data_IF_169424116287
#
_entry.id   IF_169424116287
#
_cell.length_a   1.000
_cell.length_b   1.000
_cell.length_c   1.000
_cell.angle_alpha   90.00
_cell.angle_beta   90.00
_cell.angle_gamma   90.00
#
_symmetry.space_group_name_H-M   'P 1'
#
loop_
_entity.id
_entity.type
_entity.pdbx_description
1 polymer ?
#
# COMPACT_ATOMS: atom_id res chain seq x y z
N UNK A 1 5.76 0.42 -37.32
CA UNK A 1 7.16 0.91 -36.96
C UNK A 1 7.28 2.16 -37.62
N UNK A 2 7.20 3.43 -36.98
CA UNK A 2 7.52 4.90 -37.57
C UNK A 2 8.75 5.53 -37.52
N UNK A 3 9.27 6.63 -38.02
CA UNK A 3 10.22 6.90 -38.37
C UNK A 3 10.45 8.64 -37.87
N UNK A 4 10.39 9.20 -36.90
CA UNK A 4 11.01 10.02 -36.64
C UNK A 4 11.98 11.05 -36.86
N UNK A 5 11.64 12.44 -37.99
CA UNK A 5 13.31 12.92 -38.19
C UNK A 5 12.73 14.58 -37.35
N UNK A 6 14.34 14.56 -36.86
CA UNK A 6 14.40 15.82 -36.09
C UNK A 6 14.79 17.06 -36.69
N UNK A 7 14.22 18.20 -36.26
CA UNK A 7 15.12 19.12 -36.87
C UNK A 7 16.33 19.28 -37.06
N UNK A 8 16.84 18.58 -36.68
CA UNK A 8 18.88 18.44 -37.14
C UNK A 8 19.52 16.80 -37.75
N UNK A 9 18.02 16.72 -39.00
CA UNK A 9 18.13 15.42 -39.89
C UNK A 9 18.41 14.65 -39.47
N UNK A 10 18.43 14.45 -38.31
CA UNK A 10 18.56 12.69 -37.39
C UNK A 10 17.51 11.92 -37.63
N UNK A 11 17.60 10.95 -37.79
CA UNK A 11 16.26 10.12 -37.93
C UNK A 11 16.18 8.63 -37.08
N UNK A 12 15.12 8.62 -36.40
CA UNK A 12 15.06 7.55 -35.64
C UNK A 12 14.22 6.65 -35.56
N UNK A 13 14.25 5.17 -35.65
CA UNK A 13 13.25 4.53 -36.18
C UNK A 13 12.85 3.86 -34.26
N UNK A 14 11.38 3.75 -34.33
CA UNK A 14 10.40 3.40 -33.00
C UNK A 14 10.29 1.68 -33.22
N UNK A 15 10.48 1.24 -32.18
CA UNK A 15 10.52 -0.41 -32.09
C UNK A 15 9.21 -0.64 -32.78
N UNK A 16 9.15 -1.90 -33.13
CA UNK A 16 8.02 -2.64 -33.42
C UNK A 16 6.82 -2.95 -32.63
N UNK A 17 5.80 -3.08 -32.80
CA UNK A 17 4.29 -3.71 -32.04
C UNK A 17 5.01 -4.79 -30.82
N UNK A 18 5.24 -5.71 -32.25
CA UNK A 18 6.10 -7.12 -30.80
C UNK A 18 6.68 -6.68 -29.88
N UNK A 19 8.48 -5.80 -30.76
CA UNK A 19 9.19 -5.18 -29.29
C UNK A 19 8.23 -4.50 -28.41
N UNK A 20 7.48 -4.25 -28.49
CA UNK A 20 7.44 -3.08 -27.47
C UNK A 20 6.27 -3.66 -26.68
N UNK A 21 5.04 -4.77 -27.36
CA UNK A 21 4.51 -5.35 -26.01
C UNK A 21 5.55 -6.16 -25.14
N UNK A 22 6.29 -7.00 -26.06
CA UNK A 22 7.50 -7.79 -24.58
C UNK A 22 8.02 -6.62 -24.06
N UNK A 23 8.57 -5.69 -24.62
CA UNK A 23 9.38 -4.53 -23.94
C UNK A 23 8.41 -3.80 -22.48
N UNK A 24 7.37 -3.98 -22.83
CA UNK A 24 6.06 -3.89 -21.71
C UNK A 24 5.91 -4.66 -20.56
N UNK A 25 5.98 -6.22 -21.22
CA UNK A 25 5.68 -7.41 -20.41
C UNK A 25 7.36 -7.63 -19.30
N UNK A 26 8.25 -7.33 -20.01
CA UNK A 26 9.87 -7.82 -19.48
C UNK A 26 9.82 -5.80 -18.36
N UNK A 27 8.97 -4.84 -18.25
CA UNK A 27 8.63 -4.37 -17.56
C UNK A 27 8.02 -4.46 -16.35
N UNK A 28 6.87 -5.26 -16.74
CA UNK A 28 6.12 -6.09 -15.87
C UNK A 28 6.63 -7.03 -15.04
N UNK A 29 7.42 -7.30 -15.22
CA UNK A 29 8.24 -8.35 -14.75
C UNK A 29 9.21 -7.93 -13.59
N UNK A 30 10.32 -6.80 -14.43
CA UNK A 30 10.92 -6.03 -13.53
C UNK A 30 10.39 -5.14 -12.56
N UNK A 31 8.56 -4.79 -12.25
CA UNK A 31 7.95 -4.26 -11.20
C UNK A 31 8.10 -5.41 -10.30
N UNK A 32 7.01 -6.51 -10.77
CA UNK A 32 6.89 -7.76 -10.06
C UNK A 32 8.13 -8.03 -8.96
N UNK A 33 9.34 -8.10 -10.22
CA UNK A 33 10.85 -8.25 -9.07
C UNK A 33 11.29 -7.32 -8.13
N UNK A 34 11.23 -6.40 -8.25
CA UNK A 34 11.55 -5.31 -7.67
C UNK A 34 9.96 -5.46 -6.06
N UNK A 35 8.93 -5.08 -6.53
CA UNK A 35 8.12 -5.58 -5.63
C UNK A 35 8.28 -7.22 -4.22
N UNK A 36 8.38 -7.83 -5.10
CA UNK A 36 8.88 -9.23 -4.90
C UNK A 36 10.41 -9.37 -3.39
N UNK A 37 11.19 -8.46 -4.16
CA UNK A 37 12.51 -8.29 -3.13
C UNK A 37 11.83 -7.91 -1.90
N UNK A 38 10.68 -6.92 -1.63
CA UNK A 38 10.09 -7.23 -0.24
C UNK A 38 9.10 -7.74 0.34
N UNK A 39 8.53 -8.78 -0.48
CA UNK A 39 7.91 -9.76 -0.13
C UNK A 39 8.65 -10.41 1.09
N UNK A 40 10.04 -10.67 1.59
CA UNK A 40 10.83 -11.25 2.63
C UNK A 40 10.20 -10.11 3.95
N UNK A 41 10.59 -8.63 3.68
CA UNK A 41 9.25 -8.36 4.82
C UNK A 41 8.05 -8.12 5.04
N UNK A 42 6.90 -8.57 3.89
CA UNK A 42 5.43 -9.27 3.57
C UNK A 42 5.05 -10.01 4.88
N UNK A 43 6.06 -11.00 4.64
CA UNK A 43 5.49 -12.26 5.48
C UNK A 43 6.30 -12.06 6.71
N UNK A 44 7.87 -12.16 7.02
CA UNK A 44 8.58 -11.25 8.63
C UNK A 44 7.55 -11.02 9.14
N UNK A 45 7.13 -9.57 8.62
CA UNK A 45 6.17 -8.17 9.79
C UNK A 45 5.29 -9.30 10.56
N UNK A 46 3.82 -9.45 10.07
CA UNK A 46 2.58 -10.35 10.59
C UNK A 46 2.91 -11.44 11.48
N UNK A 47 4.33 -12.24 11.35
CA UNK A 47 4.80 -13.59 12.13
C UNK A 47 5.31 -12.51 12.89
N UNK A 48 6.08 -11.16 13.08
CA UNK A 48 6.90 -11.22 14.40
C UNK A 48 5.65 -10.27 14.75
N UNK A 49 4.60 -9.11 14.53
CA UNK A 49 3.40 -9.11 14.93
C UNK A 49 2.68 -10.27 15.92
N UNK A 50 2.60 -11.48 15.75
CA UNK A 50 1.68 -12.63 15.76
C UNK A 50 2.33 -12.97 16.89
N UNK A 51 3.68 -12.98 17.05
CA UNK A 51 4.51 -13.32 18.14
C UNK A 51 4.35 -12.55 19.35
N UNK A 52 4.59 -11.55 18.73
CA UNK A 52 4.35 -10.75 19.61
C UNK A 52 2.99 -10.89 20.78
N UNK A 53 1.93 -10.85 19.67
CA UNK A 53 0.43 -10.60 20.67
C UNK A 53 0.76 -12.21 21.47
N UNK A 54 1.01 -13.42 21.06
CA UNK A 54 1.06 -14.12 21.64
C UNK A 54 1.87 -14.29 23.02
N UNK A 55 2.86 -13.22 23.19
CA UNK A 55 3.92 -13.32 24.01
C UNK A 55 3.02 -12.25 25.41
N UNK A 56 2.08 -11.78 25.42
CA UNK A 56 1.19 -10.40 26.26
C UNK A 56 0.34 -11.74 26.44
N UNK A 57 -0.22 -11.27 28.30
CA UNK A 57 -1.47 -11.49 28.71
C UNK A 57 -2.80 -11.09 28.01
N UNK A 58 -2.96 -12.34 27.43
CA UNK A 58 -4.33 -12.32 26.65
C UNK A 58 -5.68 -11.49 27.28
N UNK A 59 -5.44 -11.76 28.68
CA UNK A 59 -6.48 -11.41 29.79
C UNK A 59 -6.54 -9.76 29.99
N UNK A 60 -5.40 -9.42 30.65
CA UNK A 60 -4.57 -8.26 30.24
C UNK A 60 -4.80 -6.94 29.14
N UNK A 61 -4.47 -7.75 27.89
CA UNK A 61 -4.87 -6.95 26.81
C UNK A 61 -6.10 -6.84 26.54
N UNK A 62 -6.95 -7.78 26.51
CA UNK A 62 -8.44 -8.02 25.80
C UNK A 62 -9.09 -6.44 26.69
N UNK A 63 -8.84 -6.39 28.16
CA UNK A 63 -9.25 -5.49 29.20
C UNK A 63 -8.68 -4.23 28.56
N UNK A 64 -7.40 -3.89 28.40
CA UNK A 64 -6.68 -2.99 27.82
C UNK A 64 -7.24 -2.54 26.81
N UNK A 65 -7.60 -2.88 25.99
CA UNK A 65 -8.47 -2.74 24.46
C UNK A 65 -9.55 -1.85 24.90
N UNK A 66 -10.59 -3.28 25.60
CA UNK A 66 -11.81 -2.29 26.23
C UNK A 66 -12.23 -1.07 27.11
N UNK A 67 -11.05 -0.95 27.60
CA UNK A 67 -10.92 0.32 28.42
C UNK A 67 -10.36 1.56 27.58
N UNK A 68 -10.06 1.20 26.51
CA UNK A 68 -9.22 2.30 26.06
C UNK A 68 -10.36 2.79 24.66
N UNK A 69 -10.90 1.67 24.60
CA UNK A 69 -12.64 1.81 23.64
C UNK A 69 -13.09 3.01 24.51
N UNK A 70 -13.70 2.61 25.62
CA UNK A 70 -14.51 3.43 26.39
C UNK A 70 -13.68 4.70 26.32
N UNK A 71 -12.57 4.52 27.30
CA UNK A 71 -11.83 6.06 27.59
C UNK A 71 -12.24 7.20 26.38
N UNK A 72 -11.49 6.41 25.41
CA UNK A 72 -11.55 7.46 23.92
C UNK A 72 -12.98 7.81 23.48
N UNK A 73 -14.01 7.26 23.37
CA UNK A 73 -15.46 7.46 23.27
C UNK A 73 -15.67 6.67 21.60
N UNK A 74 -15.20 5.88 21.45
CA UNK A 74 -15.39 5.50 20.18
C UNK A 74 -16.75 4.84 20.14
N UNK A 75 -17.14 4.23 21.13
CA UNK A 75 -18.65 4.06 20.92
C UNK A 75 -19.79 5.13 21.04
N UNK A 76 -19.53 6.39 21.10
CA UNK A 76 -19.90 7.64 21.16
C UNK A 76 -19.94 8.40 19.50
N UNK A 77 -19.36 7.38 18.82
CA UNK A 77 -19.63 7.80 16.98
C UNK A 77 -19.98 6.80 16.49
N UNK A 78 -20.97 5.68 16.82
CA UNK A 78 -20.95 3.83 16.33
C UNK A 78 -19.72 3.04 16.20
N UNK A 79 -18.70 3.81 16.40
CA UNK A 79 -17.73 2.79 16.24
C UNK A 79 -17.83 1.46 16.84
N UNK A 80 -17.50 0.14 16.02
CA UNK A 80 -17.61 -1.30 16.87
C UNK A 80 -16.46 -1.81 16.74
N UNK A 81 -16.10 -2.78 17.45
CA UNK A 81 -15.18 -4.11 17.45
C UNK A 81 -16.00 -5.32 17.57
N UNK A 82 -15.32 -6.05 16.17
CA UNK A 82 -16.07 -7.09 16.14
C UNK A 82 -15.12 -8.42 15.77
N UNK A 83 -14.88 -9.09 16.84
CA UNK A 83 -13.72 -10.31 17.49
C UNK A 83 -14.08 -11.63 15.99
N UNK A 84 -12.68 -11.55 15.29
CA UNK A 84 -13.16 -13.02 14.66
C UNK A 84 -12.07 -13.95 14.64
N UNK A 85 -12.56 -15.05 14.18
CA UNK A 85 -11.73 -16.32 14.46
C UNK A 85 -11.67 -17.19 13.06
N UNK A 86 -11.48 -18.27 12.51
CA UNK A 86 -11.26 -19.51 11.69
C UNK A 86 -13.06 -19.71 11.84
N UNK A 87 -13.21 -20.10 13.07
CA UNK A 87 -15.05 -20.81 12.42
C UNK A 87 -15.98 -19.18 12.60
N UNK A 88 -15.73 -18.01 12.35
CA UNK A 88 -16.55 -17.00 12.35
C UNK A 88 -17.22 -16.90 11.25
N UNK A 89 -18.44 -17.07 10.68
CA UNK A 89 -18.95 -17.14 9.43
C UNK A 89 -18.93 -15.64 8.74
N UNK A 90 -18.29 -15.62 8.10
CA UNK A 90 -18.76 -14.00 7.25
C UNK A 90 -18.79 -14.45 5.78
N UNK A 91 -19.86 -13.80 5.02
CA UNK A 91 -20.18 -13.54 3.62
C UNK A 91 -19.00 -13.24 2.84
N UNK A 92 -17.98 -14.34 2.17
CA UNK A 92 -16.54 -14.00 1.36
C UNK A 92 -17.34 -14.11 -0.51
N UNK A 93 -17.52 -13.29 -0.75
CA UNK A 93 -17.51 -13.16 -2.43
C UNK A 93 -16.68 -13.85 -3.11
N UNK A 94 -15.88 -14.05 -2.75
CA UNK A 94 -14.85 -14.58 -3.10
C UNK A 94 -14.39 -15.86 -2.53
N UNK A 95 -15.30 -16.77 -2.06
CA UNK A 95 -15.07 -18.06 -1.38
C UNK A 95 -14.40 -19.37 -2.51
N UNK A 96 -15.15 -19.35 -3.29
CA UNK A 96 -14.74 -20.04 -4.70
C UNK A 96 -13.11 -19.86 -5.21
N UNK A 97 -12.63 -18.82 -5.03
CA UNK A 97 -11.49 -18.23 -5.45
C UNK A 97 -10.21 -19.03 -4.64
N UNK A 98 -8.97 -19.17 -5.62
CA UNK A 98 -7.83 -19.84 -4.80
C UNK A 98 -7.61 -18.95 -3.42
N UNK A 99 -7.19 -19.56 -2.32
CA UNK A 99 -6.72 -18.55 -1.00
C UNK A 99 -5.69 -17.10 -1.18
N UNK A 100 -4.70 -17.67 -2.61
CA UNK A 100 -3.90 -16.75 -2.31
C UNK A 100 -4.57 -15.02 -3.10
N UNK A 101 -5.69 -15.72 -3.92
CA UNK A 101 -6.57 -13.97 -4.21
C UNK A 101 -7.61 -13.88 -3.57
N UNK A 102 -7.93 -14.74 -2.64
CA UNK A 102 -8.91 -14.41 -1.62
C UNK A 102 -8.23 -13.67 -0.26
N UNK A 103 -7.21 -13.60 -0.36
CA UNK A 103 -6.53 -12.79 0.86
C UNK A 103 -6.13 -11.24 -0.03
N UNK A 104 -5.83 -11.51 -1.11
CA UNK A 104 -6.02 -10.05 -1.89
C UNK A 104 -7.10 -9.29 -2.08
N UNK A 105 -7.74 -10.09 -1.97
CA UNK A 105 -9.67 -9.13 -2.52
C UNK A 105 -10.10 -9.41 -1.02
N UNK A 106 -9.98 -9.92 0.14
CA UNK A 106 -10.84 -9.68 1.53
C UNK A 106 -9.25 -9.61 2.47
N UNK A 107 -9.47 -8.48 3.58
CA UNK A 107 -8.54 -8.35 4.41
C UNK A 107 -9.26 -9.37 5.63
N UNK A 108 -10.64 -9.90 5.25
CA UNK A 108 -11.25 -10.28 6.75
C UNK A 108 -10.34 -12.15 6.82
N UNK A 109 -9.70 -12.85 5.55
CA UNK A 109 -9.42 -13.79 5.45
C UNK A 109 -7.87 -13.70 6.48
N UNK A 110 -7.46 -12.92 6.21
CA UNK A 110 -5.50 -12.94 7.22
C UNK A 110 -5.77 -12.69 8.36
N UNK A 111 -7.32 -11.34 8.81
CA UNK A 111 -7.93 -11.23 10.27
C UNK A 111 -8.19 -12.54 11.03
N UNK A 112 -9.04 -13.15 10.27
CA UNK A 112 -9.36 -14.71 11.09
C UNK A 112 -8.27 -15.28 11.38
N UNK A 113 -7.13 -15.83 10.37
CA UNK A 113 -5.85 -16.41 11.01
C UNK A 113 -4.73 -15.72 12.01
N UNK A 114 -5.33 -14.52 12.36
CA UNK A 114 -4.39 -13.45 12.86
C UNK A 114 -3.10 -12.88 12.46
N UNK A 115 -3.49 -12.89 11.43
CA UNK A 115 -2.13 -12.49 10.61
C UNK A 115 -2.64 -10.92 9.53
N UNK A 116 -3.45 -10.22 10.00
CA UNK A 116 -4.33 -9.06 9.88
C UNK A 116 -5.07 -8.27 10.91
N UNK A 117 -5.44 -7.09 10.92
CA UNK A 117 -6.38 -6.49 11.69
C UNK A 117 -6.64 -5.19 10.99
N UNK A 118 -7.96 -4.79 10.57
CA UNK A 118 -8.26 -3.43 10.04
C UNK A 118 -9.80 -3.18 10.73
N UNK A 119 -9.64 -1.35 10.41
CA UNK A 119 -10.96 -0.47 10.11
C UNK A 119 -11.37 -0.38 9.01
N UNK A 120 -12.71 -0.76 8.93
CA UNK A 120 -13.51 -0.65 7.81
C UNK A 120 -14.79 0.99 8.42
N UNK A 121 -13.83 1.69 7.47
CA UNK A 121 -14.65 2.80 7.66
C UNK A 121 -16.13 3.64 7.39
N UNK A 122 -16.36 2.92 6.13
CA UNK A 122 -17.74 3.08 6.06
C UNK A 122 -18.86 2.30 6.95
N UNK A 123 -18.44 1.14 7.21
CA UNK A 123 -19.21 0.18 8.31
C UNK A 123 -18.82 1.00 9.94
N UNK A 124 -17.91 0.76 10.06
CA UNK A 124 -17.32 2.19 11.49
C UNK A 124 -16.73 0.73 12.19
N UNK A 125 -16.72 -0.55 11.77
CA UNK A 125 -16.32 -1.35 12.47
C UNK A 125 -14.15 -1.92 12.48
N UNK A 126 -14.38 -2.33 13.29
CA UNK A 126 -12.82 -2.55 13.88
C UNK A 126 -12.90 -4.45 14.20
N UNK A 127 -12.60 -5.04 12.45
CA UNK A 127 -12.29 -6.66 12.57
C UNK A 127 -10.62 -6.88 12.78
N UNK A 128 -10.79 -7.82 14.50
CA UNK A 128 -9.43 -8.52 15.08
C UNK A 128 -10.29 -9.97 15.51
N UNK A 129 -8.68 -10.65 15.09
CA UNK A 129 -8.55 -11.81 16.07
C UNK A 129 -7.55 -11.46 17.43
N UNK A 130 -8.60 -11.12 18.20
CA UNK A 130 -8.32 -10.73 19.93
C UNK A 130 -7.51 -11.78 20.39
N UNK A 131 -7.26 -13.66 20.03
CA UNK A 131 -6.62 -13.91 20.77
C UNK A 131 -4.82 -14.08 20.26
N UNK A 132 -5.47 -13.84 18.79
CA UNK A 132 -4.12 -14.13 17.99
C UNK A 132 -3.44 -12.86 17.59
N UNK A 133 -4.00 -12.18 17.30
CA UNK A 133 -3.53 -10.41 16.79
C UNK A 133 -3.97 -9.54 18.02
N UNK A 134 -4.51 -9.48 19.29
CA UNK A 134 -5.01 -8.29 19.61
C UNK A 134 -4.22 -7.27 19.76
N UNK A 135 -3.03 -7.48 19.17
CA UNK A 135 -1.92 -6.08 19.88
C UNK A 135 -2.26 -4.96 18.65
N UNK A 136 -2.90 -5.31 17.31
CA UNK A 136 -3.57 -4.50 16.58
C UNK A 136 -4.14 -4.09 17.14
N UNK A 137 -5.45 -3.93 17.73
CA UNK A 137 -6.43 -2.91 18.27
C UNK A 137 -6.17 -1.86 18.76
N UNK A 138 -5.15 -1.32 19.11
CA UNK A 138 -4.82 0.18 19.29
C UNK A 138 -4.52 0.75 18.23
N UNK A 139 -3.72 0.14 17.14
CA UNK A 139 -3.62 0.81 16.42
C UNK A 139 -4.98 0.81 15.04
N UNK A 140 -5.78 0.14 15.00
CA UNK A 140 -7.12 0.12 14.43
C UNK A 140 -8.28 1.05 15.20
N UNK A 141 -7.95 1.25 16.30
CA UNK A 141 -8.69 2.05 17.17
C UNK A 141 -8.07 3.29 16.73
N UNK A 142 -6.58 3.30 16.38
CA UNK A 142 -6.03 5.06 15.82
C UNK A 142 -6.53 5.27 14.61
N UNK A 143 -6.81 4.44 13.25
CA UNK A 143 -7.63 4.70 12.26
C UNK A 143 -9.09 4.78 12.72
N UNK A 144 -9.71 4.64 13.25
CA UNK A 144 -11.22 4.54 13.65
C UNK A 144 -10.92 6.36 14.46
N UNK A 145 -10.09 6.92 15.57
CA UNK A 145 -9.91 8.00 15.85
C UNK A 145 -9.59 8.86 14.58
N UNK A 146 -8.97 8.31 13.40
CA UNK A 146 -8.86 9.36 12.36
C UNK A 146 -9.61 9.82 11.80
N UNK A 147 -10.61 9.05 11.60
CA UNK A 147 -11.83 8.74 10.94
C UNK A 147 -13.21 9.46 11.35
N UNK A 148 -13.18 9.83 12.54
CA UNK A 148 -14.64 9.92 13.37
C UNK A 148 -14.26 10.93 13.84
N UNK A 149 -12.92 10.98 14.49
CA UNK A 149 -12.95 12.46 15.12
C UNK A 149 -11.69 13.41 14.34
N UNK A 150 -10.76 13.15 13.64
CA UNK A 150 -10.62 13.99 13.18
C UNK A 150 -10.50 14.51 11.22
N UNK A 151 -10.68 15.75 10.76
CA UNK A 151 -11.25 16.35 9.79
C UNK A 151 -10.11 15.89 8.91
N UNK A 152 -8.65 16.33 9.57
CA UNK A 152 -7.82 15.90 8.57
C UNK A 152 -6.97 14.43 8.58
N UNK A 153 -7.16 13.59 9.57
CA UNK A 153 -7.20 12.13 9.66
C UNK A 153 -8.17 11.70 8.35
N UNK A 154 -9.27 12.15 8.60
CA UNK A 154 -10.49 11.53 7.63
C UNK A 154 -10.30 12.00 6.32
N UNK A 155 -9.86 12.91 5.50
CA UNK A 155 -9.11 13.04 4.29
C UNK A 155 -7.81 12.58 3.90
N UNK A 156 -7.21 12.11 4.76
CA UNK A 156 -5.84 11.61 4.40
C UNK A 156 -6.53 9.71 4.32
N UNK A 157 -7.51 9.31 5.34
CA UNK A 157 -7.57 7.79 4.41
C UNK A 157 -8.81 7.62 3.78
N UNK A 158 -9.34 8.79 3.61
CA UNK A 158 -10.18 8.80 1.88
C UNK A 158 -9.37 8.94 0.46
N UNK A 159 -8.50 9.51 0.91
CA UNK A 159 -7.33 9.49 -0.13
C UNK A 159 -6.56 8.13 -0.44
N UNK A 160 -6.54 7.16 0.38
CA UNK A 160 -5.74 6.12 -0.11
C UNK A 160 -6.53 5.00 -0.89
N UNK A 161 -7.60 4.77 -0.78
CA UNK A 161 -7.99 4.42 -2.46
C UNK A 161 -7.77 5.27 -3.74
N UNK A 162 -8.21 6.85 -4.17
CA UNK A 162 -7.61 7.27 -5.12
C UNK A 162 -6.39 7.19 -5.18
N UNK A 163 -5.64 7.45 -4.33
CA UNK A 163 -3.57 6.83 -4.04
C UNK A 163 -3.60 6.14 -5.15
N UNK A 164 -3.92 5.07 -4.66
CA UNK A 164 -3.69 3.78 -4.71
C UNK A 164 -4.19 3.44 -6.79
N UNK A 165 -5.54 3.85 -6.97
CA UNK A 165 -5.96 3.93 -8.11
C UNK A 165 -4.92 5.05 -9.10
N UNK A 166 -4.57 6.05 -8.57
CA UNK A 166 -3.81 6.58 -9.46
C UNK A 166 -2.49 6.13 -9.69
N UNK A 167 -1.85 5.86 -8.66
CA UNK A 167 -0.65 4.97 -9.15
C UNK A 167 -0.71 4.31 -9.43
N UNK A 168 -1.51 3.17 -10.15
CA UNK A 168 -1.54 2.05 -10.64
C UNK A 168 -1.73 2.87 -12.22
N UNK A 169 -2.85 3.84 -12.41
CA UNK A 169 -3.07 4.57 -13.79
C UNK A 169 -1.88 4.97 -13.94
N UNK A 170 -1.06 5.75 -13.23
CA UNK A 170 0.47 6.79 -13.62
C UNK A 170 1.16 5.70 -14.13
N UNK A 171 1.29 4.64 -13.17
CA UNK A 171 2.58 2.99 -13.65
C UNK A 171 2.14 2.82 -14.96
N UNK A 172 1.00 2.53 -15.44
CA UNK A 172 0.67 1.87 -16.57
C UNK A 172 0.80 2.58 -17.88
N UNK A 173 0.65 3.96 -17.47
CA UNK A 173 1.21 5.72 -18.22
C UNK A 173 2.51 4.93 -18.63
N UNK A 174 3.22 5.39 -17.46
CA UNK A 174 4.61 5.19 -17.53
C UNK A 174 5.08 3.86 -18.46
N UNK A 175 4.91 3.00 -18.43
CA UNK A 175 5.10 1.80 -19.03
C UNK A 175 4.47 1.87 -20.54
N UNK A 176 3.70 2.05 -21.03
CA UNK A 176 3.01 2.28 -22.14
C UNK A 176 3.79 3.14 -23.19
N UNK A 177 3.72 4.10 -22.12
CA UNK A 177 4.96 5.49 -22.93
C UNK A 177 5.67 5.71 -23.55
N UNK A 178 6.26 5.48 -25.07
CA UNK A 178 7.49 5.69 -25.56
C UNK A 178 8.26 6.83 -24.83
N UNK A 179 9.66 6.18 -24.63
CA UNK A 179 10.71 7.49 -24.50
C UNK A 179 10.83 7.83 -26.06
N UNK A 180 10.79 9.03 -25.33
CA UNK A 180 10.75 10.54 -26.64
C UNK A 180 12.23 10.56 -26.80
N UNK A 181 12.88 10.71 -28.30
CA UNK A 181 14.47 10.66 -28.09
C UNK A 181 15.08 12.04 -27.86
N UNK A 182 16.09 12.43 -27.64
CA UNK A 182 16.59 13.89 -27.34
C UNK A 182 16.18 14.63 -28.22
N UNK A 183 15.83 15.84 -27.88
CA UNK A 183 15.21 16.71 -28.88
C UNK A 183 13.82 16.90 -29.02
N UNK A 184 13.21 15.86 -29.32
CA UNK A 184 11.77 15.31 -29.38
C UNK A 184 10.68 16.17 -28.46
N UNK A 185 9.99 17.26 -29.09
CA UNK A 185 9.25 17.85 -27.76
C UNK A 185 8.30 16.88 -27.89
N UNK A 186 7.23 17.15 -27.20
CA UNK A 186 5.84 16.50 -26.76
C UNK A 186 4.93 17.58 -27.55
N UNK A 187 4.16 16.87 -28.55
CA UNK A 187 2.82 17.60 -29.42
C UNK A 187 1.41 17.20 -28.98
N UNK A 188 1.14 17.88 -27.94
CA UNK A 188 -0.59 18.54 -27.51
C UNK A 188 -0.69 18.02 -26.32
N UNK A 189 -1.91 18.40 -25.71
CA UNK A 189 -2.18 18.33 -23.92
C UNK A 189 -1.38 16.72 -23.84
N UNK A 190 -2.38 15.58 -24.68
CA UNK A 190 -2.15 14.41 -23.57
C UNK A 190 -0.70 14.04 -23.98
N UNK A 191 -0.06 14.37 -24.90
CA UNK A 191 1.76 13.84 -25.39
C UNK A 191 2.15 14.57 -24.01
N UNK A 192 2.37 15.76 -23.90
CA UNK A 192 2.89 16.48 -22.50
C UNK A 192 2.37 15.77 -21.22
N UNK A 193 1.61 15.31 -21.14
CA UNK A 193 0.93 14.46 -19.86
C UNK A 193 1.23 13.55 -20.03
N UNK A 194 1.25 12.94 -20.63
CA UNK A 194 1.91 11.26 -20.68
C UNK A 194 3.19 11.21 -20.63
N UNK A 195 4.26 12.48 -21.24
CA UNK A 195 5.02 12.50 -21.41
C UNK A 195 5.73 12.83 -19.95
N UNK A 196 5.23 13.79 -19.36
CA UNK A 196 5.63 14.36 -17.74
C UNK A 196 5.66 13.07 -16.56
N UNK A 197 4.70 11.86 -16.98
CA UNK A 197 4.39 10.92 -16.02
C UNK A 197 5.70 10.56 -16.46
N UNK A 198 5.55 9.86 -17.25
CA UNK A 198 6.89 8.75 -17.71
C UNK A 198 7.84 9.41 -17.13
N UNK A 199 8.29 10.15 -17.45
CA UNK A 199 9.91 11.03 -17.10
C UNK A 199 9.64 11.26 -14.84
N UNK A 200 8.69 11.72 -14.97
CA UNK A 200 8.34 11.25 -13.40
C UNK A 200 7.98 10.67 -12.23
N UNK A 201 7.97 9.12 -13.25
CA UNK A 201 6.69 8.35 -12.47
C UNK A 201 7.56 8.10 -10.87
N UNK A 202 8.49 7.55 -10.88
CA UNK A 202 8.71 7.63 -9.29
C UNK A 202 8.71 8.69 -8.52
N UNK A 203 9.13 9.93 -8.85
CA UNK A 203 8.65 11.23 -8.02
C UNK A 203 6.82 11.01 -7.80
N UNK A 204 6.24 10.75 -8.76
CA UNK A 204 4.60 10.86 -8.80
C UNK A 204 4.08 10.09 -8.07
N UNK A 205 4.51 8.62 -7.79
CA UNK A 205 4.25 7.93 -7.28
C UNK A 205 4.87 7.65 -5.61
N UNK A 206 6.08 8.30 -5.46
CA UNK A 206 6.32 8.96 -3.74
C UNK A 206 5.58 9.60 -3.54
N UNK A 207 4.97 10.72 -4.03
CA UNK A 207 4.08 11.84 -3.42
C UNK A 207 2.72 11.04 -3.49
N UNK A 208 2.49 10.31 -4.03
CA UNK A 208 0.90 9.25 -3.92
C UNK A 208 1.06 8.43 -2.53
N UNK A 209 1.38 7.71 -2.44
CA UNK A 209 2.49 7.05 -0.89
C UNK A 209 2.41 8.21 0.24
N UNK A 210 2.41 9.39 0.30
CA UNK A 210 2.61 10.61 1.31
C UNK A 210 1.51 10.66 2.03
N UNK A 211 0.30 10.49 1.80
CA UNK A 211 -0.90 10.73 2.40
C UNK A 211 -1.47 9.53 3.02
N UNK A 212 -0.78 7.92 2.56
CA UNK A 212 -1.44 6.95 2.93
C UNK A 212 -0.03 6.39 4.17
N UNK A 213 1.17 6.81 4.21
CA UNK A 213 2.23 6.73 5.00
C UNK A 213 1.80 7.79 6.22
N UNK A 214 1.50 9.37 6.44
CA UNK A 214 1.42 9.94 7.13
C UNK A 214 0.00 9.42 8.24
N UNK A 215 -1.18 8.72 7.00
CA UNK A 215 -2.64 8.23 8.11
C UNK A 215 -1.69 6.93 8.82
N UNK A 216 -0.97 6.01 8.58
CA UNK A 216 -0.54 4.97 8.82
C UNK A 216 0.27 5.45 10.37
N UNK A 217 0.74 6.50 10.18
CA UNK A 217 2.10 7.18 11.02
C UNK A 217 0.92 7.68 12.06
N UNK A 218 0.21 8.17 11.69
CA UNK A 218 -1.19 8.82 13.00
C UNK A 218 -1.75 7.96 13.39
N UNK A 219 -2.44 6.87 12.77
CA UNK A 219 -2.92 5.46 13.34
C UNK A 219 -2.23 4.96 13.96
N UNK A 220 -1.25 4.65 13.98
CA UNK A 220 -0.16 4.59 15.02
C UNK A 220 0.47 4.93 16.68
N UNK A 221 0.67 6.59 15.91
CA UNK A 221 1.05 7.31 17.28
C UNK A 221 -0.05 7.44 18.19
N UNK A 222 -1.85 7.57 17.72
CA UNK A 222 -2.54 7.57 18.10
C UNK A 222 -3.22 5.77 19.39
N UNK A 223 -2.70 5.19 18.45
CA UNK A 223 -2.66 3.95 19.12
C UNK A 223 -1.85 3.80 20.30
N UNK A 224 -0.25 4.26 20.02
CA UNK A 224 0.18 4.17 20.97
C UNK A 224 -0.27 4.90 22.20
N UNK A 225 -0.63 6.12 22.10
CA UNK A 225 -1.44 7.00 23.18
C UNK A 225 -2.49 6.36 23.45
N UNK A 226 -3.10 5.65 23.33
CA UNK A 226 -4.50 4.63 23.03
C UNK A 226 -3.73 3.48 24.36
N UNK A 227 -2.45 3.16 24.29
CA UNK A 227 -2.10 1.51 24.69
C UNK A 227 -1.27 2.04 25.84
N UNK A 228 -0.55 3.28 26.05
CA UNK A 228 -0.11 3.56 26.75
C UNK A 228 -0.92 4.20 27.99
N UNK A 229 -2.11 4.49 28.40
CA UNK A 229 -3.06 4.83 29.14
C UNK A 229 -3.57 3.70 30.07
N UNK A 230 -3.74 2.57 29.34
CA UNK A 230 -4.51 1.80 29.82
C UNK A 230 -3.90 0.20 29.99
N UNK A 231 -2.64 0.45 29.80
CA UNK A 231 -1.78 -1.16 29.65
C UNK A 231 -0.43 -0.78 30.89
N UNK A 232 0.08 -1.75 31.55
CA UNK A 232 1.12 -1.60 31.96
C UNK A 232 2.58 -1.32 31.63
N UNK A 233 3.41 -0.82 31.25
CA UNK A 233 4.63 -0.68 30.98
C UNK A 233 5.24 -1.38 30.14
N UNK A 234 5.35 -2.88 30.46
CA UNK A 234 5.77 -3.79 29.78
C UNK A 234 4.95 -3.88 28.57
N UNK A 235 3.65 -4.26 28.92
CA UNK A 235 2.36 -4.32 28.01
C UNK A 235 2.86 -3.40 26.66
N UNK A 236 2.45 -1.96 26.97
CA UNK A 236 2.61 -1.16 26.51
C UNK A 236 4.04 -0.97 25.55
N UNK A 237 5.36 -1.50 25.89
CA UNK A 237 6.49 -1.80 24.98
C UNK A 237 6.34 -2.83 23.73
N UNK A 238 5.55 -3.91 24.02
CA UNK A 238 5.06 -4.63 23.39
C UNK A 238 4.13 -4.29 22.10
N UNK A 239 3.29 -3.58 22.42
CA UNK A 239 2.93 -2.67 21.60
C UNK A 239 2.75 -1.81 20.69
N UNK A 240 3.96 -0.90 21.39
CA UNK A 240 5.16 0.36 20.26
C UNK A 240 5.86 -0.88 19.38
N UNK A 241 6.29 -2.03 19.94
CA UNK A 241 7.15 -2.58 19.31
C UNK A 241 6.28 -3.41 17.76
N UNK A 242 5.21 -3.68 17.88
CA UNK A 242 4.19 -4.06 16.99
C UNK A 242 3.67 -3.38 15.97
N UNK A 243 3.06 -2.18 16.35
CA UNK A 243 2.96 -0.86 16.12
C UNK A 243 4.35 -0.41 14.79
N UNK A 244 5.10 -0.56 15.75
CA UNK A 244 6.64 0.38 14.87
C UNK A 244 6.84 -0.63 13.71
N UNK A 245 6.26 -2.09 13.77
CA UNK A 245 6.93 -2.95 12.94
C UNK A 245 5.89 -2.94 11.38
N UNK A 246 4.13 -2.12 11.89
CA UNK A 246 3.47 -2.32 11.32
C UNK A 246 3.80 -1.43 10.16
N UNK A 247 4.55 0.19 11.04
CA UNK A 247 4.40 1.37 10.56
C UNK A 247 5.64 1.34 9.72
N UNK A 248 6.72 0.74 9.89
CA UNK A 248 7.89 0.55 8.97
C UNK A 248 7.36 -0.61 7.46
N UNK A 249 6.73 -1.32 7.85
CA UNK A 249 5.78 -2.05 6.41
C UNK A 249 5.85 -1.07 5.38
N UNK A 250 4.73 0.00 5.72
CA UNK A 250 4.17 0.78 5.01
C UNK A 250 5.20 1.66 4.47
N UNK A 251 6.05 2.41 5.11
CA UNK A 251 7.29 3.09 5.27
C UNK A 251 8.04 2.42 4.00
N UNK A 252 8.19 1.78 4.34
CA UNK A 252 9.06 0.83 3.29
C UNK A 252 8.80 0.19 1.90
N UNK A 253 7.49 -0.22 1.75
CA UNK A 253 6.41 -0.12 0.84
C UNK A 253 6.08 1.20 0.18
N UNK A 254 6.05 2.18 0.63
CA UNK A 254 5.72 3.64 -0.01
C UNK A 254 7.47 4.14 -0.62
N UNK A 255 8.59 3.65 0.16
CA UNK A 255 10.18 3.73 -0.82
C UNK A 255 10.05 3.06 -2.14
N UNK A 256 9.92 1.54 -1.43
CA UNK A 256 10.14 0.57 -3.12
C UNK A 256 8.97 0.96 -4.10
N UNK A 257 7.80 0.95 -3.92
CA UNK A 257 6.52 0.97 -5.23
C UNK A 257 7.59 2.35 -6.09
N UNK A 258 8.00 3.32 -5.74
CA UNK A 258 8.29 4.31 -6.46
C UNK A 258 9.49 3.53 -8.02
N UNK A 259 10.51 2.92 -6.76
CA UNK A 259 11.38 2.38 -7.17
C UNK A 259 11.54 1.39 -8.28
N UNK A 260 10.00 0.31 -8.21
CA UNK A 260 9.24 -0.46 -8.92
C UNK A 260 9.22 0.34 -10.27
N UNK A 261 8.63 1.34 -10.01
CA UNK A 261 8.11 2.17 -11.27
C UNK A 261 9.12 2.79 -11.81
N UNK A 262 10.25 3.09 -11.61
CA UNK A 262 11.46 3.48 -12.32
C UNK A 262 12.05 2.15 -12.60
N UNK A 263 12.08 1.22 -12.04
CA UNK A 263 12.92 0.14 -12.75
C UNK A 263 12.35 -0.65 -13.84
N UNK A 264 10.40 -0.63 -14.09
CA UNK A 264 9.82 -0.80 -14.87
C UNK A 264 9.71 -0.12 -15.84
N UNK A 265 10.09 1.31 -16.02
CA UNK A 265 9.83 2.15 -16.99
C UNK A 265 11.21 2.30 -17.47
N UNK A 266 12.52 2.11 -16.86
CA UNK A 266 13.66 1.85 -17.41
C UNK A 266 13.52 0.48 -18.24
N UNK A 267 13.58 -0.72 -17.47
CA UNK A 267 13.48 -2.16 -18.66
C UNK A 267 12.95 -1.75 -19.60
N UNK A 268 11.39 -1.57 -19.45
CA UNK A 268 10.77 -1.03 -20.60
C UNK A 268 11.66 -0.33 -21.83
N UNK A 269 12.38 0.95 -21.49
CA UNK A 269 13.08 1.76 -22.30
C UNK A 269 13.99 0.83 -22.95
N UNK A 270 14.61 0.45 -22.33
CA UNK A 270 16.53 -0.35 -22.90
C UNK A 270 16.06 -1.26 -23.70
N UNK A 271 14.65 -1.97 -23.61
CA UNK A 271 14.21 -2.70 -25.19
C UNK A 271 13.65 -1.95 -26.07
N UNK A 272 13.13 -1.16 -25.83
CA UNK A 272 11.70 -0.67 -26.74
C UNK A 272 12.59 1.03 -27.02
N UNK A 273 13.48 1.63 -26.46
CA UNK A 273 14.13 2.87 -27.41
C UNK A 273 13.97 3.01 -28.99
N UNK A 274 13.53 4.07 -29.30
CA UNK A 274 13.72 4.22 -31.03
C UNK A 274 15.29 4.15 -30.87
N UNK A 275 16.17 3.56 -31.99
CA UNK A 275 17.31 3.88 -32.76
C UNK A 275 17.42 4.62 -33.61
N UNK A 276 18.91 5.21 -33.61
CA UNK A 276 19.30 6.02 -34.74
C UNK A 276 19.42 5.05 -36.07
N UNK A 277 18.85 5.58 -36.92
CA UNK A 277 19.42 5.61 -38.85
C UNK A 277 20.68 5.85 -38.81
N UNK A 278 21.71 5.12 -38.53
CA UNK A 278 22.72 5.67 -39.30
C UNK A 278 22.92 5.06 -40.48
N UNK A 279 23.12 5.56 -41.82
CA UNK A 279 23.46 4.90 -43.14
C UNK A 279 25.49 4.42 -42.89
#
# INVERSE_FOLDING_TARGET
>A
MSIITMNDDRSYQTASRIKTAGAVLAGCGAYAATCLAQSSLAQYVPDKISKISQSCDNAALNKGIDDAFDNFKLKTKDVKIKGVNENTRIDNPFENLPKWLQRQLSPIVDTKEGKNAFYAPLAKEIYINKEKCGVLAFHEMGHAVNHNFSKFGKVLQQLRFPCMALGGLFGTVALLKRKKVEGEEPNGILDKTTTFIKNNVGKITFGIFVPIVAEELMATYRGNKMAKKVLSPEMFKKIQLANKFGAISYVTTALAMPLAAVAASKVRDAIAKPKEIVD
#
